data_IF_193845859497
#
_entry.id   IF_193845859497
#
_cell.length_a   1.000
_cell.length_b   1.000
_cell.length_c   1.000
_cell.angle_alpha   90.00
_cell.angle_beta   90.00
_cell.angle_gamma   90.00
#
_symmetry.space_group_name_H-M   'P 1'
#
loop_
_entity.id
_entity.type
_entity.pdbx_description
1 polymer ?
#
# COMPACT_ATOMS: atom_id res chain seq x y z
N UNK A 1 -4.06 -12.64 0.61
CA UNK A 1 -3.47 -11.45 0.85
C UNK A 1 -4.22 -11.42 1.75
N UNK A 2 -3.64 -10.45 2.47
CA UNK A 2 -3.64 -9.81 3.76
C UNK A 2 -3.63 -8.54 3.67
N UNK A 3 -4.42 -7.59 3.67
CA UNK A 3 -4.39 -6.30 3.32
C UNK A 3 -4.39 -5.47 4.94
N UNK A 4 -3.04 -5.74 5.61
CA UNK A 4 -3.02 -4.99 6.94
C UNK A 4 -3.19 -3.50 6.69
N UNK A 5 -4.78 -2.50 7.36
CA UNK A 5 -4.78 -1.53 7.51
C UNK A 5 -3.84 -0.91 8.86
N UNK A 6 -2.36 -0.24 8.99
CA UNK A 6 -2.47 -0.08 10.23
C UNK A 6 -2.74 1.50 10.29
N UNK A 7 -3.92 1.51 11.14
CA UNK A 7 -4.37 2.94 11.98
C UNK A 7 -3.56 3.12 13.04
N UNK A 8 -2.27 4.17 12.09
CA UNK A 8 -1.67 4.63 12.92
C UNK A 8 -2.39 6.05 13.49
N UNK A 9 -3.00 6.49 14.91
CA UNK A 9 -3.50 7.28 14.90
C UNK A 9 -2.30 8.64 15.00
N UNK A 10 -2.50 9.75 14.42
CA UNK A 10 -1.40 10.35 13.94
C UNK A 10 -0.97 11.22 15.61
N UNK A 11 0.07 10.72 16.14
CA UNK A 11 0.57 11.89 17.22
C UNK A 11 0.72 13.55 16.57
N UNK A 12 0.01 14.43 17.36
CA UNK A 12 0.33 15.47 16.74
C UNK A 12 1.74 16.42 16.14
N UNK A 13 1.86 16.17 15.14
CA UNK A 13 2.84 16.47 14.06
C UNK A 13 3.05 18.06 13.85
N UNK A 14 3.87 18.57 13.90
CA UNK A 14 3.75 20.26 13.39
C UNK A 14 3.57 20.23 11.77
N UNK A 15 3.42 19.03 11.43
CA UNK A 15 3.25 19.17 10.08
C UNK A 15 1.66 18.74 9.61
N UNK A 16 0.71 19.56 8.97
CA UNK A 16 -0.36 19.11 9.01
C UNK A 16 -0.78 18.71 7.55
N UNK A 17 -0.67 17.90 6.71
CA UNK A 17 -1.12 17.80 5.16
C UNK A 17 -2.38 18.34 5.01
N UNK A 18 -2.38 19.19 3.69
CA UNK A 18 -3.56 19.70 2.90
C UNK A 18 -4.53 18.27 2.72
N UNK A 19 -5.79 19.11 3.38
CA UNK A 19 -6.82 17.97 3.31
C UNK A 19 -7.38 17.33 1.89
N UNK A 20 -7.25 16.40 2.11
CA UNK A 20 -7.57 15.78 0.42
C UNK A 20 -8.80 14.17 0.89
N UNK A 21 -9.47 14.08 0.13
CA UNK A 21 -10.63 13.12 0.19
C UNK A 21 -10.59 11.85 -0.85
N UNK A 22 -10.16 10.68 -0.44
CA UNK A 22 -10.39 9.56 -1.58
C UNK A 22 -11.56 9.75 -2.34
N UNK A 23 -11.26 9.39 -3.59
CA UNK A 23 -12.73 9.29 -4.98
C UNK A 23 -12.60 8.49 -5.44
N UNK A 24 -13.50 6.95 -4.75
CA UNK A 24 -13.53 5.78 -5.52
C UNK A 24 -13.85 5.96 -7.06
N UNK A 25 -13.47 5.77 -7.80
CA UNK A 25 -14.17 5.15 -9.31
C UNK A 25 -14.41 4.46 -9.60
N UNK A 26 -15.48 4.37 -9.71
CA UNK A 26 -15.87 2.35 -10.08
C UNK A 26 -16.93 2.76 -11.32
N UNK A 27 -17.34 1.48 -11.80
CA UNK A 27 -18.55 1.00 -12.95
C UNK A 27 -19.28 0.37 -12.08
N UNK A 28 -19.04 -0.32 -10.92
CA UNK A 28 -19.70 -1.64 -10.33
C UNK A 28 -19.67 -0.85 -8.61
N UNK A 29 -21.01 -1.50 -8.27
CA UNK A 29 -21.42 -1.13 -6.93
C UNK A 29 -20.83 -2.27 -5.97
N UNK A 30 -20.76 -2.58 -4.99
CA UNK A 30 -20.45 -3.58 -3.97
C UNK A 30 -21.68 -4.90 -4.39
N UNK A 31 -20.92 -5.91 -4.71
CA UNK A 31 -22.13 -6.79 -4.31
C UNK A 31 -21.80 -8.18 -3.52
N UNK A 32 -22.80 -9.17 -3.38
CA UNK A 32 -22.79 -10.19 -2.61
C UNK A 32 -22.20 -9.80 -1.05
N UNK A 33 -21.12 -10.61 -0.60
CA UNK A 33 -21.00 -10.29 0.65
C UNK A 33 -20.24 -9.44 0.70
N UNK A 34 -19.94 -8.16 -0.27
CA UNK A 34 -18.78 -6.76 0.03
C UNK A 34 -19.70 -6.29 1.16
N UNK A 35 -20.87 -5.82 0.70
CA UNK A 35 -21.21 -4.16 1.61
C UNK A 35 -21.39 -4.39 3.03
N UNK A 36 -21.29 -6.06 3.21
CA UNK A 36 -21.44 -6.27 4.56
C UNK A 36 -19.89 -6.40 5.60
N UNK A 37 -19.26 -6.56 4.31
CA UNK A 37 -17.49 -6.90 4.75
C UNK A 37 -17.19 -5.41 4.97
N UNK A 38 -17.71 -4.88 3.93
CA UNK A 38 -17.20 -3.05 3.91
C UNK A 38 -17.57 -2.32 5.39
N UNK A 39 -18.73 -2.78 5.48
CA UNK A 39 -19.62 -2.30 6.57
C UNK A 39 -18.37 -2.55 8.14
N UNK A 40 -18.71 -3.59 8.37
CA UNK A 40 -17.83 -4.74 9.81
C UNK A 40 -16.74 -3.83 9.71
N UNK A 41 -16.08 -3.86 8.62
CA UNK A 41 -14.20 -3.18 8.61
C UNK A 41 -14.11 -1.78 8.99
N UNK A 42 -15.17 -0.98 8.54
CA UNK A 42 -15.65 0.65 8.84
C UNK A 42 -15.83 1.00 10.51
N UNK A 43 -16.82 0.12 10.78
CA UNK A 43 -17.28 0.17 11.83
C UNK A 43 -15.91 -0.52 12.85
N UNK A 44 -15.21 -1.61 12.86
CA UNK A 44 -14.27 -1.60 13.89
C UNK A 44 -12.85 -0.55 13.49
N UNK A 45 -13.24 -0.35 12.61
CA UNK A 45 -11.83 0.91 12.84
C UNK A 45 -12.29 2.28 13.26
N UNK A 46 -13.49 2.76 13.49
CA UNK A 46 -13.99 3.61 13.88
C UNK A 46 -14.14 2.98 15.26
N UNK A 47 -14.33 2.16 16.04
CA UNK A 47 -14.57 1.58 16.65
C UNK A 47 -12.63 1.37 17.64
N UNK A 48 -12.03 2.44 16.83
CA UNK A 48 -10.71 1.80 17.17
C UNK A 48 -9.83 0.91 17.31
N UNK A 49 -10.32 -0.64 16.33
CA UNK A 49 -9.62 -1.55 16.64
C UNK A 49 -8.42 -1.72 15.84
N UNK A 50 -7.39 -2.16 16.80
CA UNK A 50 -6.15 -1.99 15.53
C UNK A 50 -5.80 -2.89 14.64
N UNK A 51 -6.97 -4.40 14.86
CA UNK A 51 -6.55 -6.00 14.18
C UNK A 51 -7.95 -5.77 13.65
N UNK A 52 -7.83 -6.78 12.19
CA UNK A 52 -8.90 -6.97 11.71
C UNK A 52 -8.70 -7.95 10.40
N UNK A 53 -9.48 -8.68 9.85
CA UNK A 53 -8.85 -9.31 9.05
C UNK A 53 -9.87 -9.93 8.01
N UNK A 54 -9.66 -9.28 6.65
CA UNK A 54 -11.02 -9.51 5.90
C UNK A 54 -11.07 -11.03 5.17
N UNK A 55 -12.02 -11.76 5.83
CA UNK A 55 -11.38 -13.13 5.13
C UNK A 55 -12.53 -13.45 4.01
N UNK A 56 -11.74 -13.87 2.74
CA UNK A 56 -12.10 -13.59 1.47
C UNK A 56 -11.51 -14.77 0.77
N UNK A 57 -12.42 -15.88 -0.25
CA UNK A 57 -12.14 -16.39 -1.08
C UNK A 57 -11.26 -15.68 -2.60
N UNK A 58 -10.79 -16.49 -3.30
CA UNK A 58 -10.04 -15.84 -4.61
C UNK A 58 -11.50 -15.24 -5.65
N UNK A 59 -10.50 -14.42 -5.83
CA UNK A 59 -11.98 -13.99 -6.74
C UNK A 59 -13.40 -12.69 -6.17
N UNK A 60 -12.81 -12.82 -5.06
CA UNK A 60 -14.19 -12.24 -4.09
C UNK A 60 -13.93 -10.54 -4.34
N UNK A 61 -13.22 -10.20 -4.87
CA UNK A 61 -13.14 -8.80 -5.42
C UNK A 61 -12.69 -8.21 -4.10
N UNK A 62 -11.60 -8.62 -3.32
CA UNK A 62 -10.67 -8.40 -1.68
C UNK A 62 -10.33 -6.90 -2.36
N UNK A 63 -9.76 -6.36 -3.22
CA UNK A 63 -9.08 -5.05 -3.92
C UNK A 63 -10.12 -3.84 -3.56
N UNK A 64 -11.60 -4.67 -4.17
CA UNK A 64 -12.74 -3.62 -4.36
C UNK A 64 -13.18 -3.09 -2.96
N UNK A 65 -13.18 -4.22 -1.90
CA UNK A 65 -13.92 -4.46 -0.79
C UNK A 65 -12.86 -3.25 0.03
N UNK A 66 -11.67 -3.67 -0.44
CA UNK A 66 -10.46 -2.86 0.48
C UNK A 66 -11.06 -1.16 0.15
N UNK A 67 -11.17 -0.78 -1.40
CA UNK A 67 -11.14 0.61 -2.04
C UNK A 67 -12.30 1.14 -1.30
N UNK A 68 -13.41 0.28 -0.90
CA UNK A 68 -14.30 1.04 -0.77
C UNK A 68 -14.36 1.59 0.93
N UNK A 69 -13.26 0.66 1.51
CA UNK A 69 -13.34 0.89 2.91
C UNK A 69 -11.77 1.77 3.02
N UNK A 70 -10.96 2.28 2.24
CA UNK A 70 -10.24 3.09 2.34
C UNK A 70 -10.99 4.62 1.95
N UNK A 71 -11.82 4.89 1.16
CA UNK A 71 -12.93 6.06 0.63
C UNK A 71 -13.55 6.05 1.95
N UNK A 72 -14.76 5.08 2.58
CA UNK A 72 -14.82 5.44 4.03
C UNK A 72 -15.02 6.18 5.25
N UNK A 73 -13.27 5.85 5.23
CA UNK A 73 -12.09 6.16 6.32
C UNK A 73 -12.03 6.88 5.99
N UNK A 74 -11.30 7.10 4.97
CA UNK A 74 -10.25 8.93 4.51
C UNK A 74 -9.21 9.25 5.59
N UNK A 75 -8.05 7.92 5.60
CA UNK A 75 -6.96 7.53 6.13
C UNK A 75 -6.55 7.44 5.11
N UNK A 76 -4.73 8.00 5.42
CA UNK A 76 -4.20 7.50 4.40
C UNK A 76 -3.47 6.04 4.89
N UNK A 77 -3.01 5.27 3.82
CA UNK A 77 -2.99 3.63 3.64
C UNK A 77 -1.85 3.25 3.21
N UNK A 78 -1.31 2.42 4.08
CA UNK A 78 -0.03 1.67 3.18
C UNK A 78 -0.24 -0.41 3.19
N UNK A 79 -0.17 -0.23 2.12
CA UNK A 79 -0.71 -1.71 1.50
C UNK A 79 0.56 -2.37 1.26
N UNK A 80 0.78 -3.33 2.20
CA UNK A 80 2.00 -3.98 2.02
C UNK A 80 1.88 -5.65 1.04
N UNK A 81 2.90 -5.73 0.42
CA UNK A 81 2.88 -7.32 -0.41
C UNK A 81 4.15 -7.73 -0.28
N UNK A 82 3.73 -9.13 -0.29
CA UNK A 82 5.69 -10.05 0.36
C UNK A 82 6.29 -10.31 -0.93
N UNK A 83 5.90 -9.53 -2.49
CA UNK A 83 6.36 -10.00 -3.69
C UNK A 83 5.85 -8.36 -4.64
N UNK A 84 7.06 -8.06 -5.74
CA UNK A 84 7.24 -7.15 -6.47
C UNK A 84 6.13 -7.04 -7.41
N UNK A 85 5.96 -8.36 -7.83
CA UNK A 85 4.20 -8.47 -8.75
C UNK A 85 3.12 -8.22 -8.23
N UNK A 86 2.86 -8.80 -7.33
CA UNK A 86 1.50 -8.55 -6.84
C UNK A 86 1.37 -6.73 -5.99
N UNK A 87 2.47 -6.35 -5.68
CA UNK A 87 2.63 -5.09 -4.79
C UNK A 87 2.13 -4.37 -6.88
N UNK A 88 3.09 -5.10 -7.80
CA UNK A 88 2.41 -3.48 -8.99
C UNK A 88 1.22 -4.13 -9.51
N UNK A 89 0.79 -5.09 -9.60
CA UNK A 89 -0.96 -5.35 -9.94
C UNK A 89 -1.69 -4.37 -8.60
N UNK A 90 -1.57 -4.48 -7.50
CA UNK A 90 -2.49 -3.78 -6.80
C UNK A 90 -1.87 -1.91 -6.87
N UNK A 91 -0.91 -1.69 -6.81
CA UNK A 91 -0.86 -0.43 -7.52
C UNK A 91 -1.43 -0.33 -9.17
N UNK A 92 -1.62 -0.65 -10.13
CA UNK A 92 -2.32 -0.46 -11.32
C UNK A 92 -4.10 -0.94 -10.84
N UNK A 93 -4.16 -1.49 -10.40
CA UNK A 93 -5.66 -1.77 -9.20
C UNK A 93 -5.57 -0.27 -8.16
N UNK A 94 -5.84 0.06 -7.24
CA UNK A 94 -5.49 1.07 -7.09
C UNK A 94 -5.38 2.64 -7.57
N UNK A 95 -4.55 2.66 -8.43
CA UNK A 95 -4.40 3.67 -9.69
C UNK A 95 -5.78 3.84 -10.68
N UNK A 96 -6.64 2.68 -10.89
CA UNK A 96 -7.95 2.58 -11.73
C UNK A 96 -8.95 2.81 -10.49
N UNK A 97 -8.84 2.85 -9.40
CA UNK A 97 -9.86 2.98 -8.41
C UNK A 97 -9.92 4.35 -8.07
N UNK A 98 -8.76 5.12 -7.68
CA UNK A 98 -8.18 6.43 -7.34
C UNK A 98 -7.64 7.27 -8.29
N UNK A 99 -8.17 7.33 -8.70
CA UNK A 99 -7.12 8.24 -10.65
C UNK A 99 -6.50 9.38 -10.31
N UNK A 100 -7.66 10.10 -9.16
CA UNK A 100 -7.50 11.44 -8.76
C UNK A 100 -7.16 11.87 -7.28
N UNK A 101 -6.59 10.54 -6.78
CA UNK A 101 -5.86 10.54 -5.76
C UNK A 101 -4.32 10.23 -5.69
N UNK A 102 -3.28 10.63 -4.17
CA UNK A 102 -2.07 10.07 -4.88
C UNK A 102 -1.92 8.39 -4.61
N UNK A 103 -2.08 7.62 -5.60
CA UNK A 103 -1.87 6.10 -5.26
C UNK A 103 -0.19 6.02 -5.49
N UNK A 104 0.90 5.25 -5.13
CA UNK A 104 2.19 5.86 -5.17
C UNK A 104 2.78 4.18 -4.95
N UNK A 105 3.98 4.11 -5.56
CA UNK A 105 4.30 3.00 -5.54
C UNK A 105 5.78 2.94 -4.50
N UNK A 106 6.23 2.03 -3.58
CA UNK A 106 7.70 1.92 -3.08
C UNK A 106 8.18 0.38 -2.82
N UNK A 107 8.64 0.10 -3.55
CA UNK A 107 9.66 -1.25 -3.50
C UNK A 107 11.07 -1.09 -3.77
N UNK A 108 11.67 -2.17 -3.45
CA UNK A 108 13.18 -1.67 -3.66
C UNK A 108 13.91 -1.41 -4.99
N UNK A 109 14.41 -0.62 -5.21
CA UNK A 109 14.58 0.14 -6.17
C UNK A 109 15.91 -0.61 -6.70
N UNK A 110 16.30 -1.62 -6.66
CA UNK A 110 17.13 -2.69 -6.69
C UNK A 110 16.67 -3.44 -8.34
N UNK A 111 17.23 -3.82 -9.02
CA UNK A 111 16.79 -4.72 -10.05
C UNK A 111 17.25 -5.55 -10.09
N UNK A 112 19.00 -5.87 -9.29
CA UNK A 112 19.82 -6.86 -8.88
C UNK A 112 20.49 -6.02 -7.49
N UNK A 113 20.59 -7.18 -6.81
CA UNK A 113 21.14 -6.82 -5.67
C UNK A 113 22.26 -8.03 -4.96
N UNK A 114 23.50 -7.87 -5.04
CA UNK A 114 24.15 -9.22 -4.15
C UNK A 114 24.47 -8.26 -2.80
N UNK A 115 24.57 -9.12 -1.60
CA UNK A 115 24.91 -8.23 -0.76
C UNK A 115 26.97 -8.53 -1.08
N UNK A 116 27.66 -7.80 0.02
CA UNK A 116 28.63 -8.21 0.59
C UNK A 116 28.55 -9.63 1.36
N UNK A 117 29.65 -10.49 0.72
CA UNK A 117 29.33 -11.87 1.69
C UNK A 117 30.67 -12.07 1.72
N UNK A 118 31.53 -12.67 2.80
CA UNK A 118 32.39 -13.87 3.10
C UNK A 118 32.05 -15.19 3.39
N UNK A 119 32.60 -16.24 2.71
CA UNK A 119 31.89 -17.11 3.11
C UNK A 119 33.48 -18.05 3.49
N UNK A 120 33.43 -18.71 4.45
CA UNK A 120 34.26 -19.23 5.62
C UNK A 120 34.96 -20.30 4.71
N UNK A 121 34.09 -20.95 4.27
CA UNK A 121 34.22 -22.59 4.15
C UNK A 121 35.13 -22.33 2.56
N UNK A 122 34.93 -21.39 1.96
CA UNK A 122 35.93 -21.23 0.43
C UNK A 122 36.82 -20.31 1.04
N UNK A 123 37.12 -19.40 1.99
CA UNK A 123 38.08 -18.27 2.11
C UNK A 123 37.67 -17.46 0.80
N UNK A 124 36.24 -16.97 0.73
CA UNK A 124 35.88 -16.31 -1.01
C UNK A 124 34.97 -15.05 -0.40
N UNK A 125 35.60 -14.03 -0.17
CA UNK A 125 34.93 -12.91 -0.69
C UNK A 125 34.19 -12.61 -1.81
N UNK A 126 32.92 -11.94 -1.48
CA UNK A 126 31.91 -11.82 -2.33
C UNK A 126 31.53 -10.07 -2.39
N UNK A 127 32.16 -9.30 -3.11
CA UNK A 127 31.73 -8.07 -2.92
C UNK A 127 30.40 -7.47 -3.51
N UNK A 128 30.00 -6.89 -3.43
CA UNK A 128 28.88 -6.02 -3.49
C UNK A 128 28.69 -5.29 -5.10
N UNK A 129 27.63 -5.99 -5.40
CA UNK A 129 26.88 -5.95 -6.74
C UNK A 129 25.85 -4.73 -7.13
N UNK A 130 25.62 -3.88 -7.44
CA UNK A 130 24.02 -3.65 -7.62
C UNK A 130 23.89 -3.13 -8.94
N UNK A 131 22.49 -3.35 -9.25
CA UNK A 131 21.77 -2.54 -10.65
C UNK A 131 20.83 -1.60 -10.23
N UNK A 132 20.70 -0.52 -10.37
CA UNK A 132 19.31 0.35 -9.81
C UNK A 132 18.70 0.71 -11.07
N UNK A 133 17.19 0.81 -10.50
CA UNK A 133 16.04 1.23 -11.57
C UNK A 133 15.64 2.51 -11.00
N UNK A 134 16.45 3.61 -11.76
CA UNK A 134 15.62 5.00 -11.63
C UNK A 134 14.57 5.39 -11.78
N UNK A 135 13.23 4.98 -12.04
CA UNK A 135 11.94 5.08 -12.86
C UNK A 135 11.82 4.44 -10.98
N UNK A 136 11.95 3.17 -10.62
CA UNK A 136 11.53 3.46 -8.95
C UNK A 136 12.21 3.95 -8.19
N UNK A 137 13.90 4.72 -8.13
CA UNK A 137 13.85 5.32 -7.73
C UNK A 137 13.07 6.72 -7.36
N UNK A 138 12.42 6.96 -8.61
CA UNK A 138 11.65 8.19 -8.93
C UNK A 138 9.92 8.10 -7.95
N UNK A 139 9.74 6.87 -8.53
CA UNK A 139 8.07 6.72 -7.68
C UNK A 139 8.70 6.52 -5.67
N UNK A 140 9.54 6.32 -5.36
CA UNK A 140 10.00 5.88 -4.00
C UNK A 140 9.99 7.49 -3.37
N UNK A 141 10.73 8.77 -4.12
CA UNK A 141 10.75 10.03 -3.90
C UNK A 141 9.61 10.67 -3.95
N UNK A 142 8.44 9.89 -5.17
CA UNK A 142 7.06 10.49 -5.15
C UNK A 142 6.41 10.31 -3.60
N UNK A 143 6.41 8.70 -3.49
CA UNK A 143 5.55 8.35 -2.07
C UNK A 143 5.78 9.26 -0.99
N UNK A 144 7.19 9.48 -0.68
CA UNK A 144 7.48 10.27 0.31
C UNK A 144 6.92 11.62 0.58
N UNK A 145 7.25 12.16 -0.61
CA UNK A 145 6.43 13.97 -0.83
C UNK A 145 5.19 13.50 -1.39
N UNK A 146 4.23 12.57 -1.46
CA UNK A 146 2.79 13.02 -1.10
C UNK A 146 2.27 12.17 0.25
N UNK A 147 3.25 11.63 1.28
CA UNK A 147 2.55 11.70 2.03
C UNK A 147 2.63 12.93 3.62
N UNK A 148 3.96 14.05 2.94
CA UNK A 148 3.83 15.04 3.64
C UNK A 148 3.04 16.30 3.12
N UNK A 149 2.48 15.88 1.99
CA UNK A 149 1.57 17.00 1.07
C UNK A 149 0.29 17.18 1.29
N UNK A 150 0.01 15.51 1.34
CA UNK A 150 -1.41 15.05 1.31
C UNK A 150 -1.78 14.34 2.31
N UNK A 151 -3.13 14.28 2.38
CA UNK A 151 -3.93 13.17 3.34
C UNK A 151 -4.66 12.10 2.53
N UNK A 152 -4.63 12.24 1.17
CA UNK A 152 -5.42 11.20 0.37
C UNK A 152 -4.48 10.56 -0.82
N UNK A 153 -3.45 10.03 0.18
CA UNK A 153 -2.59 9.16 -0.09
C UNK A 153 -2.56 7.44 -0.01
N UNK A 154 -2.48 6.60 -1.09
CA UNK A 154 -2.10 5.11 -0.63
C UNK A 154 -1.07 4.71 -1.70
N UNK A 155 0.02 4.43 -0.21
CA UNK A 155 1.18 3.65 -0.97
C UNK A 155 1.14 2.12 -0.28
N UNK A 156 1.62 0.82 -1.80
CA UNK A 156 1.72 -0.32 -2.56
C UNK A 156 3.17 -0.32 -2.31
N UNK A 157 3.11 -1.37 -1.69
CA UNK A 157 4.76 -1.24 -1.03
C UNK A 157 4.82 -2.54 -0.74
N UNK A 158 6.70 -3.20 -0.91
CA UNK A 158 6.78 -4.31 -0.08
C UNK A 158 8.12 -4.06 0.88
N UNK A 159 8.28 -5.01 1.43
CA UNK A 159 9.68 -5.10 2.29
C UNK A 159 10.62 -5.11 2.02
#
# INVERSE_FOLDING_TARGET
MSVEILSVRPRASAFTPREGRFELVSKFAPQGDQPKAIEQLVEGLEAGLRFQTLVGVTGSGKTFTMANVIERVNLPTLIISHNKVLAAQLYSEFRQFFPKNAVEYFVSYYDYYQPEAYVPSTDTYIEKETDVNDEIERLRLSATTSLIERRDTIVVASV
#
